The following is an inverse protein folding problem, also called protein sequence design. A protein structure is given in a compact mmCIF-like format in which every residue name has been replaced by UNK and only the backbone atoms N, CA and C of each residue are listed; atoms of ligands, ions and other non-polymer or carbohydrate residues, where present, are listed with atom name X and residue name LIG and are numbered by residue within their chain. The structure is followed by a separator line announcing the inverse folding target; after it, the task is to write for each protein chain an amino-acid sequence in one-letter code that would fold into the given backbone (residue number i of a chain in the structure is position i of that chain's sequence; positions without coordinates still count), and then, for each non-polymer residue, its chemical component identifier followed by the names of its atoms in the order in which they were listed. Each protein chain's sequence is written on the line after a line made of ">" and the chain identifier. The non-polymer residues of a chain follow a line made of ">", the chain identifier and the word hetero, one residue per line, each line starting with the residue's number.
data_IF_895491219949
#
_entry.id   IF_895491219949
#
_cell.length_a   1.000
_cell.length_b   1.000
_cell.length_c   1.000
_cell.angle_alpha   90.00
_cell.angle_beta   90.00
_cell.angle_gamma   90.00
#
_symmetry.space_group_name_H-M   'P 1'
#
loop_
_entity.id
_entity.type
_entity.pdbx_description
1 polymer ?
#
# COMPACT_ATOMS: atom_id res chain seq x y z
N UNK A 1 17.39 -3.16 7.56
CA UNK A 1 16.35 -2.67 8.64
C UNK A 1 15.67 -3.59 8.83
N UNK A 2 14.60 -4.48 7.86
CA UNK A 2 13.34 -4.61 8.51
C UNK A 2 13.69 -5.96 10.02
N UNK A 3 14.46 -6.42 9.62
CA UNK A 3 14.92 -7.50 11.21
C UNK A 3 14.78 -6.73 12.54
N UNK A 4 15.74 -5.37 12.41
CA UNK A 4 15.58 -4.58 13.57
C UNK A 4 14.53 -4.14 13.95
N UNK A 5 13.82 -3.51 12.62
CA UNK A 5 12.40 -3.24 13.27
C UNK A 5 11.07 -3.93 13.45
N UNK A 6 11.08 -5.38 13.22
CA UNK A 6 10.44 -6.69 13.33
C UNK A 6 11.69 -7.63 14.29
N UNK A 7 11.64 -7.51 15.39
CA UNK A 7 13.10 -8.18 16.33
C UNK A 7 12.26 -10.05 16.38
N UNK A 8 10.79 -9.94 15.91
CA UNK A 8 10.18 -11.29 16.72
C UNK A 8 9.96 -11.81 15.35
N UNK A 9 10.34 -11.55 14.30
CA UNK A 9 9.99 -12.51 12.63
C UNK A 9 12.07 -13.10 12.94
N UNK A 10 11.84 -14.26 12.23
CA UNK A 10 13.24 -14.13 12.17
C UNK A 10 13.66 -14.58 10.40
N UNK A 11 15.15 -14.57 9.98
CA UNK A 11 15.68 -13.95 8.57
C UNK A 11 15.15 -15.00 7.51
N UNK A 12 14.86 -16.21 7.68
CA UNK A 12 13.62 -17.12 6.99
C UNK A 12 11.99 -16.90 6.89
N UNK A 13 11.86 -15.69 7.59
CA UNK A 13 10.20 -15.28 7.34
C UNK A 13 10.60 -13.46 6.19
N UNK A 14 11.81 -13.63 6.07
CA UNK A 14 11.84 -12.28 4.90
C UNK A 14 12.71 -13.01 3.76
N UNK A 15 11.81 -12.46 2.64
CA UNK A 15 12.14 -13.01 1.12
C UNK A 15 12.30 -11.74 0.99
N UNK A 16 13.85 -11.58 0.28
CA UNK A 16 14.04 -10.62 -0.79
C UNK A 16 14.16 -10.69 -1.92
N UNK A 17 13.83 -9.50 -2.74
CA UNK A 17 13.50 -9.46 -3.66
C UNK A 17 14.82 -8.73 -4.30
N UNK A 18 15.80 -9.53 -5.89
CA UNK A 18 16.87 -8.81 -6.35
C UNK A 18 15.81 -7.68 -7.31
N UNK A 19 14.85 -7.73 -7.42
CA UNK A 19 14.10 -6.76 -8.52
C UNK A 19 12.80 -6.32 -8.19
N UNK A 20 12.76 -4.61 -8.40
CA UNK A 20 11.67 -4.06 -8.27
C UNK A 20 10.68 -4.72 -9.03
N UNK A 21 9.53 -5.91 -8.82
CA UNK A 21 8.59 -6.28 -9.88
C UNK A 21 6.91 -6.20 -9.90
N UNK A 22 6.58 -5.19 -8.74
CA UNK A 22 5.56 -4.34 -8.16
C UNK A 22 4.38 -5.73 -7.09
N UNK A 23 3.72 -6.02 -7.12
CA UNK A 23 2.49 -6.79 -6.04
C UNK A 23 2.82 -7.96 -6.37
N UNK A 24 2.84 -8.08 -7.86
CA UNK A 24 2.48 -9.68 -8.03
C UNK A 24 2.94 -10.91 -8.07
N UNK A 25 4.30 -10.50 -8.40
CA UNK A 25 5.33 -11.62 -8.43
C UNK A 25 5.81 -11.58 -6.53
N UNK A 26 5.90 -10.57 -5.86
CA UNK A 26 6.35 -11.20 -4.15
C UNK A 26 5.33 -12.07 -3.42
N UNK A 27 3.81 -11.57 -4.43
CA UNK A 27 2.33 -12.42 -3.08
C UNK A 27 2.40 -13.55 -4.01
N UNK A 28 2.61 -13.89 -5.01
CA UNK A 28 2.39 -15.31 -5.62
C UNK A 28 3.60 -15.95 -4.84
N UNK A 29 5.15 -15.59 -4.84
CA UNK A 29 6.19 -16.59 -4.16
C UNK A 29 5.98 -16.46 -3.00
N UNK A 30 5.34 -15.86 -2.29
CA UNK A 30 4.94 -15.68 -0.90
C UNK A 30 3.52 -16.74 -0.59
N UNK A 31 2.70 -16.92 -1.40
CA UNK A 31 1.60 -17.92 -1.53
C UNK A 31 2.30 -19.43 -1.78
N UNK A 32 3.37 -19.09 -2.74
CA UNK A 32 3.62 -20.62 -2.75
C UNK A 32 4.54 -20.93 -1.83
N UNK A 33 5.50 -20.33 -1.04
CA UNK A 33 5.68 -20.86 -0.01
C UNK A 33 5.06 -20.88 1.63
N UNK A 34 4.29 -20.32 1.43
CA UNK A 34 2.94 -20.43 2.62
C UNK A 34 2.10 -21.99 2.22
N UNK A 35 2.05 -22.18 0.81
CA UNK A 35 1.35 -23.20 0.61
C UNK A 35 1.74 -24.61 0.68
N UNK A 36 3.34 -24.10 0.82
CA UNK A 36 4.11 -25.44 1.27
C UNK A 36 3.99 -25.55 2.54
N UNK A 37 4.01 -25.21 3.15
CA UNK A 37 4.11 -25.05 4.35
C UNK A 37 2.77 -25.41 5.23
N UNK A 38 1.80 -25.15 4.49
CA UNK A 38 0.17 -25.11 5.14
C UNK A 38 -0.63 -24.69 3.44
N UNK A 39 -0.94 -25.63 3.36
CA UNK A 39 -1.57 -25.96 2.13
C UNK A 39 -3.60 -25.60 2.72
N UNK A 40 -4.06 -25.30 3.93
CA UNK A 40 -5.24 -24.26 3.71
C UNK A 40 -4.99 -23.47 5.05
N UNK A 41 -3.61 -22.66 4.61
CA UNK A 41 -3.20 -21.40 4.96
C UNK A 41 -3.79 -20.57 4.55
N UNK A 42 -4.51 -19.01 5.50
CA UNK A 42 -5.20 -17.93 5.38
C UNK A 42 -4.05 -17.23 5.11
N UNK A 43 -4.12 -16.48 3.92
CA UNK A 43 -3.09 -15.04 4.37
C UNK A 43 -4.16 -13.89 3.78
N UNK A 44 -3.17 -12.58 5.00
CA UNK A 44 -2.96 -11.23 4.41
C UNK A 44 -1.75 -10.81 4.34
N UNK A 45 -2.63 -9.87 2.89
CA UNK A 45 -1.43 -8.87 2.29
C UNK A 45 -1.80 -7.56 2.57
N UNK A 46 -0.68 -7.41 3.13
CA UNK A 46 -1.07 -6.06 3.67
C UNK A 46 0.38 -5.05 3.14
N UNK A 47 0.13 -3.88 2.83
CA UNK A 47 1.16 -2.58 2.67
C UNK A 47 1.74 -2.49 3.77
N UNK A 48 2.96 -2.00 3.96
CA UNK A 48 3.69 -1.80 5.40
C UNK A 48 3.91 -0.48 5.39
N UNK A 49 3.14 0.64 4.96
CA UNK A 49 3.22 2.27 4.85
C UNK A 49 1.90 2.82 5.02
N UNK A 50 0.89 2.35 5.56
CA UNK A 50 -0.14 2.54 5.93
C UNK A 50 -0.03 2.50 6.98
N UNK A 51 -1.31 3.61 7.91
CA UNK A 51 -1.68 3.92 9.21
C UNK A 51 -2.84 3.88 8.99
N UNK A 52 -3.33 2.90 10.57
CA UNK A 52 -4.20 2.50 11.09
C UNK A 52 -4.61 2.46 12.45
N UNK A 53 -5.08 3.41 13.26
CA UNK A 53 -5.49 3.72 14.87
C UNK A 53 -6.10 2.85 15.34
N UNK A 54 -7.91 2.45 14.48
CA UNK A 54 -8.35 1.21 15.33
C UNK A 54 -7.87 0.03 14.93
N UNK A 55 -7.10 -0.68 15.86
CA UNK A 55 -6.24 -1.82 15.65
C UNK A 55 -7.30 -3.10 15.65
N UNK A 56 -8.38 -2.31 16.66
CA UNK A 56 -9.68 -3.86 16.87
C UNK A 56 -10.60 -3.62 15.78
N UNK A 57 -10.80 -2.65 15.21
CA UNK A 57 -12.10 -2.74 14.14
C UNK A 57 -11.40 -3.44 12.57
N UNK A 58 -9.83 -3.12 12.97
CA UNK A 58 -9.31 -3.63 11.55
C UNK A 58 -9.00 -5.50 11.48
N UNK A 59 -8.89 -6.06 13.07
CA UNK A 59 -8.86 -7.10 13.38
C UNK A 59 -9.92 -7.75 13.18
N UNK A 60 -11.18 -7.22 13.55
CA UNK A 60 -12.49 -7.52 13.65
C UNK A 60 -12.73 -7.77 11.91
N UNK A 61 -12.23 -6.98 11.55
CA UNK A 61 -12.50 -6.88 9.44
C UNK A 61 -12.11 -7.81 9.03
N UNK A 62 -10.49 -8.21 9.59
CA UNK A 62 -9.75 -9.05 8.81
C UNK A 62 -10.37 -10.95 9.41
N UNK A 63 -10.94 -10.48 10.39
CA UNK A 63 -11.31 -12.09 10.78
C UNK A 63 -12.49 -12.38 10.20
N UNK A 64 -13.85 -11.36 9.88
CA UNK A 64 -14.40 -11.46 8.82
C UNK A 64 -14.19 -12.28 7.63
N UNK A 65 -13.37 -11.56 6.92
CA UNK A 65 -12.61 -12.11 5.74
C UNK A 65 -12.74 -13.33 5.96
N UNK A 66 -10.85 -13.25 6.41
CA UNK A 66 -10.51 -14.80 7.16
C UNK A 66 -11.77 -15.92 7.30
N UNK A 67 -12.92 -15.97 7.73
CA UNK A 67 -14.11 -16.74 7.94
C UNK A 67 -14.93 -17.21 6.88
N UNK A 68 -14.51 -15.55 5.62
CA UNK A 68 -15.44 -16.03 4.38
C UNK A 68 -14.42 -17.33 3.34
N UNK A 69 -12.93 -16.59 3.57
CA UNK A 69 -12.12 -16.88 2.44
C UNK A 69 -11.57 -18.77 3.33
N UNK A 70 -12.24 -19.38 4.30
CA UNK A 70 -12.44 -20.42 4.81
C UNK A 70 -13.10 -21.27 4.14
N UNK A 71 -14.33 -20.84 4.12
CA UNK A 71 -15.20 -21.72 3.55
C UNK A 71 -15.41 -21.53 1.87
N UNK A 72 -14.87 -20.22 1.18
CA UNK A 72 -15.04 -20.31 -0.31
C UNK A 72 -13.89 -19.67 -0.72
N UNK A 73 -14.20 -20.39 -2.30
CA UNK A 73 -12.69 -19.66 -3.27
C UNK A 73 -12.72 -18.61 -3.47
N UNK A 74 -13.10 -17.46 -2.72
CA UNK A 74 -12.69 -16.28 -3.06
C UNK A 74 -11.29 -15.19 -2.76
N UNK A 75 -11.28 -14.29 -3.21
CA UNK A 75 -10.38 -13.19 -3.06
C UNK A 75 -10.99 -12.19 -2.36
N UNK A 76 -10.87 -11.44 -1.01
CA UNK A 76 -11.15 -10.55 -0.47
C UNK A 76 -10.13 -9.76 -0.51
N UNK A 77 -10.62 -7.87 -0.46
CA UNK A 77 -10.34 -7.01 -0.52
C UNK A 77 -11.18 -5.71 0.96
N UNK A 78 -10.22 -4.87 1.46
CA UNK A 78 -10.86 -4.44 2.56
C UNK A 78 -10.94 -2.99 1.57
N UNK A 79 -12.75 -2.64 2.04
CA UNK A 79 -12.56 -1.44 1.20
C UNK A 79 -12.94 0.41 1.89
N UNK A 80 -12.43 1.14 1.77
CA UNK A 80 -12.64 2.48 2.19
C UNK A 80 -13.81 3.22 1.77
N UNK A 81 -14.65 3.88 2.99
CA UNK A 81 -15.88 4.87 2.92
C UNK A 81 -14.91 5.87 1.82
N UNK A 82 -15.01 6.10 0.81
CA UNK A 82 -14.46 7.41 0.22
C UNK A 82 -15.55 9.05 1.12
N UNK A 83 -14.13 9.75 0.92
CA UNK A 83 -14.63 10.98 1.95
C UNK A 83 -14.78 12.11 0.82
N UNK A 84 -13.93 11.93 -0.22
CA UNK A 84 -13.59 12.79 -1.33
C UNK A 84 -13.26 12.11 -2.56
N UNK A 85 -13.24 13.23 -3.60
CA UNK A 85 -12.78 12.44 -4.88
C UNK A 85 -11.71 12.06 -5.16
N UNK A 86 -10.86 11.30 -4.48
CA UNK A 86 -9.53 10.95 -4.44
C UNK A 86 -8.73 10.60 -5.70
N UNK A 87 -8.08 11.06 -7.00
CA UNK A 87 -7.83 10.70 -8.43
C UNK A 87 -6.43 9.39 -8.09
N UNK A 88 -5.81 9.20 -6.64
CA UNK A 88 -4.53 8.67 -6.73
C UNK A 88 -4.90 6.83 -6.05
N UNK A 89 -6.26 6.78 -5.97
CA UNK A 89 -6.38 5.73 -5.58
C UNK A 89 -7.55 4.94 -6.62
N UNK A 90 -7.46 3.35 -5.80
CA UNK A 90 -8.70 2.43 -6.39
C UNK A 90 -9.59 2.77 -6.37
N UNK A 91 -10.79 2.64 -6.73
CA UNK A 91 -12.25 2.20 -6.70
C UNK A 91 -12.45 0.78 -6.63
N UNK A 92 -13.54 0.16 -5.87
CA UNK A 92 -14.02 -0.93 -6.25
C UNK A 92 -15.69 -0.43 -5.90
N UNK A 93 -16.29 -0.76 -7.15
CA UNK A 93 -18.02 -0.84 -6.89
C UNK A 93 -18.19 -2.14 -6.85
N UNK A 94 -19.13 -2.04 -5.90
CA UNK A 94 -20.09 -2.91 -5.59
C UNK A 94 -21.97 -3.23 -5.79
N UNK A 95 -22.76 -3.65 -5.38
CA UNK A 95 -24.02 -3.83 -5.72
C UNK A 95 -24.65 -2.83 -4.31
N UNK A 96 -25.36 -1.74 -5.12
CA UNK A 96 -26.00 -1.02 -3.98
C UNK A 96 -26.98 -1.54 -3.15
N UNK A 97 -27.03 -2.73 -3.77
CA UNK A 97 -28.82 -3.28 -2.98
C UNK A 97 -28.41 -4.56 -2.04
N UNK A 98 -27.02 -4.71 -2.46
CA UNK A 98 -26.76 -5.83 -1.41
C UNK A 98 -26.54 -5.46 -0.16
N UNK A 99 -27.21 -6.14 1.12
CA UNK A 99 -27.21 -5.95 2.13
C UNK A 99 -25.90 -6.58 2.53
N UNK A 100 -25.13 -7.68 2.47
CA UNK A 100 -24.38 -8.13 2.38
C UNK A 100 -23.52 -7.41 3.73
N UNK A 101 -22.76 -7.98 4.09
CA UNK A 101 -21.46 -7.52 4.88
C UNK A 101 -20.14 -7.54 4.13
N UNK A 102 -20.14 -9.21 3.16
CA UNK A 102 -18.86 -9.29 2.05
C UNK A 102 -19.97 -9.07 0.99
N UNK A 103 -19.50 -8.50 0.04
CA UNK A 103 -19.96 -8.01 -1.24
C UNK A 103 -19.33 -8.82 -2.50
N UNK A 104 -19.96 -8.73 -3.76
CA UNK A 104 -19.26 -9.37 -4.94
C UNK A 104 -18.66 -8.26 -5.73
N UNK A 105 -17.66 -7.99 -5.77
CA UNK A 105 -17.23 -6.91 -7.00
C UNK A 105 -17.46 -6.65 -8.00
N UNK A 106 -18.23 -5.59 -8.86
CA UNK A 106 -18.71 -5.76 -9.86
C UNK A 106 -17.67 -5.25 -10.96
N UNK A 107 -16.42 -4.07 -10.55
CA UNK A 107 -15.42 -3.65 -11.36
C UNK A 107 -14.29 -3.21 -10.60
N UNK A 108 -13.36 -2.79 -10.58
CA UNK A 108 -12.15 -2.29 -10.02
C UNK A 108 -12.19 -1.08 -11.21
N UNK A 109 -11.77 0.05 -10.89
CA UNK A 109 -10.93 1.31 -11.35
C UNK A 109 -10.04 1.66 -11.02
N UNK A 110 -8.71 1.57 -10.97
CA UNK A 110 -7.82 2.44 -11.03
C UNK A 110 -7.80 3.72 -11.53
N UNK A 111 -7.10 4.71 -10.67
CA UNK A 111 -7.08 6.13 -10.77
C UNK A 111 -7.26 6.87 -11.64
N UNK A 112 -9.02 6.61 -11.26
CA UNK A 112 -9.71 8.08 -11.79
C UNK A 112 -9.72 9.15 -12.31
N UNK A 113 -9.68 9.57 -13.04
CA UNK A 113 -10.49 11.10 -13.44
C UNK A 113 -11.09 11.94 -12.40
N UNK A 114 -10.88 13.02 -12.06
CA UNK A 114 -11.33 13.99 -10.83
C UNK A 114 -13.25 13.81 -11.29
N UNK A 115 -13.56 13.92 -12.04
CA UNK A 115 -14.62 14.09 -12.66
C UNK A 115 -15.51 12.38 -12.14
N UNK A 116 -14.68 11.62 -12.58
CA UNK A 116 -14.98 9.94 -12.52
C UNK A 116 -15.49 9.58 -10.72
N UNK A 117 -14.28 10.59 -10.26
CA UNK A 117 -14.10 10.19 -9.15
C UNK A 117 -14.84 10.59 -8.22
N UNK A 118 -15.79 11.95 -8.54
CA UNK A 118 -17.00 12.63 -8.61
C UNK A 118 -18.19 11.87 -8.49
N UNK A 119 -18.39 10.74 -8.78
CA UNK A 119 -19.15 10.31 -9.84
C UNK A 119 -19.38 9.17 -9.12
N UNK A 120 -18.20 8.72 -8.83
CA UNK A 120 -18.42 7.10 -8.16
C UNK A 120 -18.51 7.76 -6.43
N UNK A 121 -18.57 8.98 -6.15
CA UNK A 121 -19.07 9.28 -4.86
C UNK A 121 -20.40 9.58 -4.56
N UNK A 122 -21.02 10.25 -5.98
CA UNK A 122 -22.43 10.53 -6.08
C UNK A 122 -23.11 8.96 -6.24
N UNK A 123 -22.66 8.43 -6.22
CA UNK A 123 -23.36 6.70 -6.96
C UNK A 123 -23.53 6.56 -5.37
N UNK A 124 -22.70 6.28 -4.60
CA UNK A 124 -22.11 5.62 -3.41
C UNK A 124 -22.71 4.13 -2.83
N UNK A 125 -21.73 3.62 -3.97
CA UNK A 125 -21.83 1.84 -4.22
C UNK A 125 -20.30 1.88 -4.85
N UNK A 126 -19.15 2.73 -4.73
CA UNK A 126 -18.12 2.53 -4.76
C UNK A 126 -16.83 2.79 -2.89
N UNK A 127 -15.90 1.64 -3.11
CA UNK A 127 -14.94 1.95 -2.12
C UNK A 127 -13.67 1.97 -2.27
N UNK A 128 -12.82 2.60 -1.83
CA UNK A 128 -11.37 3.13 -2.31
C UNK A 128 -10.76 1.47 -1.89
N UNK A 129 -9.79 1.46 -3.03
CA UNK A 129 -9.15 -0.14 -2.61
C UNK A 129 -8.10 0.31 -1.41
N UNK A 130 -8.01 -0.38 -0.25
CA UNK A 130 -7.05 -0.05 0.86
C UNK A 130 -5.99 -0.81 0.32
N UNK A 131 -5.76 -1.44 -1.10
CA UNK A 131 -4.56 -2.36 -1.01
C UNK A 131 -4.24 -3.49 -0.02
N UNK A 132 -5.30 -3.87 1.01
CA UNK A 132 -5.22 -5.07 1.77
C UNK A 132 -6.08 -6.28 1.19
N UNK A 133 -5.29 -7.57 1.33
CA UNK A 133 -5.86 -8.58 0.61
C UNK A 133 -6.09 -9.51 1.38
N UNK A 134 -6.86 -10.69 1.31
CA UNK A 134 -7.33 -11.59 1.97
C UNK A 134 -7.98 -12.88 1.17
N UNK A 135 -6.77 -13.61 1.54
CA UNK A 135 -7.41 -15.42 0.83
C UNK A 135 -6.99 -16.50 1.39
N UNK A 136 -7.01 -17.26 1.12
CA UNK A 136 -6.64 -18.53 0.58
C UNK A 136 -5.49 -18.81 -0.20
N UNK A 137 -4.43 -19.23 0.36
CA UNK A 137 -3.38 -20.00 -0.17
C UNK A 137 -3.41 -20.83 -1.25
N UNK A 138 -4.43 -21.29 -1.25
CA UNK A 138 -5.35 -22.48 -2.30
C UNK A 138 -5.69 -21.14 -3.65
N UNK A 139 -6.72 -20.20 -2.91
CA UNK A 139 -7.38 -19.22 -4.25
C UNK A 139 -6.63 -19.17 -4.54
N UNK A 140 -5.12 -18.00 -3.97
CA UNK A 140 -4.43 -17.23 -5.07
C UNK A 140 -3.91 -17.48 -5.98
N UNK A 141 -3.32 -18.84 -5.65
CA UNK A 141 -2.39 -19.67 -6.60
C UNK A 141 -3.42 -20.27 -7.64
N UNK A 142 -4.10 -20.66 -7.22
CA UNK A 142 -5.58 -21.12 -8.96
C UNK A 142 -5.68 -19.82 -9.70
N UNK A 143 -5.65 -19.05 -8.61
CA UNK A 143 -6.04 -17.54 -9.35
C UNK A 143 -4.76 -16.97 -10.51
N UNK A 144 -3.34 -17.14 -9.95
CA UNK A 144 -2.31 -17.06 -10.72
C UNK A 144 -1.99 -17.75 -11.96
N UNK A 145 -2.30 -19.40 -11.77
CA UNK A 145 -2.92 -20.46 -12.60
C UNK A 145 -3.66 -19.85 -13.87
N UNK A 146 -4.73 -19.46 -13.56
CA UNK A 146 -5.74 -19.11 -14.51
C UNK A 146 -5.12 -17.82 -15.20
N UNK A 147 -4.48 -16.30 -14.33
CA UNK A 147 -4.78 -14.87 -14.75
C UNK A 147 -3.06 -14.86 -15.63
N UNK A 148 -2.25 -15.61 -14.86
CA UNK A 148 -0.58 -15.19 -14.88
C UNK A 148 -0.11 -16.50 -15.01
N UNK A 149 -0.38 -16.95 -15.92
CA UNK A 149 -0.07 -18.55 -16.26
C UNK A 149 1.77 -18.63 -16.44
N UNK A 150 2.16 -17.64 -16.91
CA UNK A 150 3.56 -17.63 -17.86
C UNK A 150 4.46 -17.23 -15.70
N UNK A 151 4.22 -16.61 -15.05
CA UNK A 151 4.28 -16.14 -13.57
C UNK A 151 4.23 -17.46 -12.49
N UNK A 152 3.41 -17.85 -12.98
CA UNK A 152 2.88 -19.41 -12.10
C UNK A 152 3.63 -20.29 -12.89
N UNK A 153 3.97 -20.54 -13.51
CA UNK A 153 5.24 -21.46 -14.29
C UNK A 153 6.69 -21.13 -13.83
N UNK A 154 7.00 -19.94 -13.86
CA UNK A 154 8.47 -19.41 -13.63
C UNK A 154 8.92 -20.02 -12.42
N UNK A 155 7.65 -19.65 -11.23
CA UNK A 155 7.97 -20.04 -9.74
C UNK A 155 7.50 -21.36 -9.58
N UNK A 156 6.79 -21.88 -10.11
CA UNK A 156 6.48 -23.15 -9.99
C UNK A 156 8.00 -24.10 -10.09
N UNK A 157 8.38 -23.62 -10.60
CA UNK A 157 9.97 -24.74 -10.90
C UNK A 157 11.15 -24.53 -9.74
N UNK A 158 10.60 -23.47 -9.28
CA UNK A 158 11.43 -23.72 -7.52
C UNK A 158 10.47 -24.13 -6.42
N UNK A 159 9.36 -24.71 -6.64
CA UNK A 159 8.92 -25.39 -5.59
C UNK A 159 9.37 -26.52 -4.44
N UNK A 160 10.30 -27.05 -5.28
CA UNK A 160 10.86 -28.23 -4.33
C UNK A 160 11.80 -27.41 -3.55
N UNK A 161 12.48 -26.11 -4.05
CA UNK A 161 13.83 -25.46 -3.51
C UNK A 161 13.13 -24.69 -2.34
N UNK A 162 12.06 -24.08 -2.98
CA UNK A 162 11.50 -23.05 -1.54
C UNK A 162 11.45 -23.39 -0.11
N UNK A 163 11.81 -22.55 0.99
CA UNK A 163 11.79 -22.63 2.27
C UNK A 163 13.02 -23.74 2.66
N UNK A 164 13.92 -24.02 1.74
CA UNK A 164 15.41 -24.45 1.47
C UNK A 164 16.60 -23.71 1.25
N UNK A 165 18.20 -24.55 1.90
CA UNK A 165 19.23 -23.05 1.83
C UNK A 165 19.17 -23.21 0.31
N UNK A 166 18.61 -23.53 -0.70
CA UNK A 166 18.62 -23.66 -2.23
C UNK A 166 17.71 -22.21 -2.41
N UNK A 167 16.70 -22.10 -1.95
CA UNK A 167 15.68 -21.11 -2.14
C UNK A 167 16.03 -19.59 -2.55
N UNK A 168 17.16 -18.83 -1.91
CA UNK A 168 18.04 -17.60 -2.46
C UNK A 168 18.43 -17.33 -3.79
N UNK A 169 19.43 -19.08 -3.94
CA UNK A 169 19.93 -18.71 -5.88
C UNK A 169 18.65 -19.28 -6.83
N UNK A 170 17.54 -19.59 -6.13
CA UNK A 170 16.55 -19.72 -6.79
C UNK A 170 15.85 -18.47 -7.29
N UNK A 171 15.53 -17.77 -6.40
CA UNK A 171 15.15 -16.11 -6.59
C UNK A 171 15.87 -15.43 -7.10
N UNK A 172 17.22 -15.16 -6.96
CA UNK A 172 18.46 -14.18 -7.58
C UNK A 172 17.73 -14.85 -9.11
N UNK A 173 18.10 -15.61 -9.46
CA UNK A 173 18.29 -15.97 -11.14
C UNK A 173 16.50 -15.57 -11.68
N UNK A 174 15.51 -16.72 -11.22
CA UNK A 174 14.02 -16.07 -11.89
C UNK A 174 13.71 -15.21 -11.60
N UNK A 175 13.59 -14.76 -10.49
CA UNK A 175 12.39 -13.43 -9.92
C UNK A 175 12.82 -12.02 -10.79
N UNK A 176 13.68 -12.18 -11.56
CA UNK A 176 13.79 -10.88 -12.39
C UNK A 176 13.42 -10.84 -13.58
N UNK A 177 13.00 -12.25 -13.69
CA UNK A 177 11.96 -13.08 -15.53
C UNK A 177 10.69 -12.38 -15.02
N UNK A 178 9.73 -12.19 -13.89
CA UNK A 178 8.72 -11.88 -13.80
C UNK A 178 8.46 -10.87 -14.18
N UNK A 179 6.69 -10.67 -15.12
CA UNK A 179 6.78 -9.63 -15.28
C UNK A 179 6.73 -8.49 -14.15
N UNK A 180 6.42 -7.34 -14.48
CA UNK A 180 6.36 -6.33 -13.65
C UNK A 180 4.96 -5.75 -13.43
N UNK A 181 4.04 -6.22 -12.79
CA UNK A 181 2.40 -5.91 -13.00
C UNK A 181 2.33 -5.95 -11.38
N UNK A 182 1.10 -5.24 -10.84
CA UNK A 182 0.68 -5.56 -9.47
C UNK A 182 -0.51 -6.31 -9.75
N UNK A 183 -0.89 -7.16 -8.39
CA UNK A 183 -2.02 -7.67 -8.11
C UNK A 183 -3.25 -7.40 -8.87
N UNK A 184 -3.90 -6.14 -8.39
CA UNK A 184 -4.75 -5.34 -8.95
C UNK A 184 -4.80 -5.83 -10.15
N UNK A 185 -4.13 -5.03 -11.29
CA UNK A 185 -4.15 -5.59 -12.96
C UNK A 185 -3.95 -7.03 -13.26
N UNK A 186 -3.12 -7.49 -12.60
CA UNK A 186 -3.17 -8.78 -13.27
C UNK A 186 -4.30 -9.71 -12.92
N UNK A 187 -4.89 -9.59 -11.69
CA UNK A 187 -5.77 -10.62 -11.09
C UNK A 187 -6.58 -9.72 -10.97
N UNK A 188 -7.16 -9.51 -9.98
CA UNK A 188 -8.39 -8.10 -9.22
C UNK A 188 -9.19 -8.00 -10.23
N UNK A 189 -9.00 -7.22 -11.28
CA UNK A 189 -9.32 -6.66 -12.37
C UNK A 189 -10.35 -7.77 -13.18
N UNK A 190 -9.46 -8.69 -13.29
CA UNK A 190 -10.06 -9.65 -14.61
C UNK A 190 -10.47 -11.49 -13.34
N UNK A 191 -10.34 -11.52 -12.09
CA UNK A 191 -11.47 -12.63 -11.34
C UNK A 191 -12.76 -12.06 -10.97
N UNK A 192 -13.25 -13.39 -11.42
CA UNK A 192 -14.79 -13.37 -11.14
C UNK A 192 -15.61 -13.75 -9.94
N UNK A 193 -14.87 -14.30 -8.88
CA UNK A 193 -14.40 -14.41 -7.53
C UNK A 193 -13.98 -13.46 -6.34
N UNK A 194 -14.11 -12.39 -7.22
CA UNK A 194 -13.55 -10.77 -6.04
C UNK A 194 -14.56 -10.32 -5.05
N UNK A 195 -14.36 -10.64 -3.83
CA UNK A 195 -15.31 -9.67 -2.83
C UNK A 195 -14.12 -8.17 -2.26
N UNK A 196 -15.47 -7.53 -2.12
CA UNK A 196 -14.82 -6.66 -0.38
C UNK A 196 -15.61 -6.91 0.90
N UNK A 197 -15.21 -6.45 2.00
CA UNK A 197 -15.50 -6.30 2.88
C UNK A 197 -15.57 -4.45 3.10
N UNK A 198 -16.45 -4.04 3.27
CA UNK A 198 -16.67 -2.64 3.94
C UNK A 198 -15.54 -2.54 4.83
N UNK A 199 -14.69 -1.64 5.17
CA UNK A 199 -13.87 -1.42 6.31
C UNK A 199 -14.40 0.05 7.68
N UNK A 200 -14.46 -0.67 8.61
CA UNK A 200 -14.95 0.11 9.77
C UNK A 200 -13.67 0.79 10.69
N UNK A 201 -12.77 0.53 10.33
CA UNK A 201 -10.94 1.06 10.99
C UNK A 201 -11.29 2.47 10.26
N UNK A 202 -10.46 3.61 10.80
CA UNK A 202 -9.85 4.23 10.22
C UNK A 202 -8.34 4.07 9.28
N UNK A 203 -8.68 4.38 8.24
CA UNK A 203 -7.17 4.04 6.95
C UNK A 203 -6.59 5.53 6.69
N UNK A 204 -5.23 5.53 6.52
CA UNK A 204 -4.46 6.07 5.41
C UNK A 204 -3.30 5.67 4.79
N UNK A 205 -3.13 6.27 3.86
CA UNK A 205 -2.04 5.37 2.65
C UNK A 205 -0.89 6.37 2.96
N UNK A 206 -0.58 7.37 3.93
CA UNK A 206 -0.04 8.19 3.98
C UNK A 206 1.32 9.14 3.26
N UNK A 207 0.51 8.64 1.70
CA UNK A 207 0.96 8.96 0.35
C UNK A 207 1.17 10.37 0.03
N UNK A 208 0.95 11.02 0.63
CA UNK A 208 1.37 12.74 0.73
C UNK A 208 1.93 13.22 2.32
N UNK A 209 2.55 14.44 2.54
CA UNK A 209 2.91 15.40 3.28
C UNK A 209 2.18 16.14 4.22
N UNK A 210 0.37 16.11 3.76
CA UNK A 210 -0.38 16.68 4.21
C UNK A 210 -0.83 15.20 5.03
N UNK A 211 -1.17 14.19 4.18
CA UNK A 211 -1.31 13.57 4.88
C UNK A 211 -0.98 12.81 6.58
N UNK A 212 0.72 13.09 6.36
CA UNK A 212 0.95 12.65 7.28
C UNK A 212 1.13 13.96 8.53
N UNK A 213 0.99 15.49 8.16
CA UNK A 213 0.48 16.10 8.96
C UNK A 213 -0.31 16.20 9.39
N UNK A 214 -1.60 15.48 9.05
CA UNK A 214 -2.42 15.25 9.66
C UNK A 214 -3.03 14.63 11.00
N UNK A 215 -1.35 13.40 10.69
CA UNK A 215 -1.88 12.47 12.17
C UNK A 215 -0.69 12.68 12.97
N UNK A 216 0.20 13.52 12.42
CA UNK A 216 1.12 14.18 13.70
C UNK A 216 0.47 14.92 14.97
N UNK A 217 0.93 14.89 15.83
CA UNK A 217 0.82 16.21 17.01
C UNK A 217 1.79 17.48 16.38
N UNK A 218 0.90 18.35 16.62
CA UNK A 218 1.18 19.82 16.43
C UNK A 218 1.64 20.14 17.86
N UNK A 219 1.87 21.60 17.67
CA UNK A 219 2.35 22.57 18.56
C UNK A 219 1.25 23.52 19.16
N UNK A 220 1.32 24.68 19.80
CA UNK A 220 -0.04 25.61 19.61
C UNK A 220 0.20 26.61 18.29
N UNK A 221 0.88 26.26 17.71
CA UNK A 221 0.84 26.94 15.91
C UNK A 221 0.67 26.14 15.09
N UNK A 222 -0.39 24.75 15.43
CA UNK A 222 0.14 23.75 14.64
C UNK A 222 1.14 23.73 13.67
N UNK A 223 2.15 23.84 14.34
CA UNK A 223 2.98 22.58 13.35
C UNK A 223 3.42 21.75 13.47
N UNK A 224 4.04 20.66 12.55
CA UNK A 224 3.90 19.45 13.17
C UNK A 224 5.31 19.30 12.63
N UNK A 225 6.20 18.96 13.75
CA UNK A 225 7.76 18.27 13.50
C UNK A 225 8.42 16.83 13.79
N UNK A 226 9.08 16.58 12.57
CA UNK A 226 9.62 14.68 12.96
C UNK A 226 11.03 14.97 12.88
N UNK A 227 11.40 14.71 13.86
CA UNK A 227 13.23 14.39 14.23
C UNK A 227 14.30 15.78 13.92
N UNK A 228 13.77 17.59 14.21
CA UNK A 228 14.04 18.82 14.49
C UNK A 228 14.42 19.10 15.87
N UNK A 229 15.00 19.74 16.11
CA UNK A 229 14.48 20.89 16.89
C UNK A 229 14.39 22.38 16.61
N UNK A 230 13.62 23.02 16.97
CA UNK A 230 12.68 24.39 16.53
C UNK A 230 12.69 25.55 16.91
N UNK A 231 13.08 26.50 15.98
CA UNK A 231 12.77 27.88 16.90
C UNK A 231 11.66 28.22 15.60
N UNK A 232 10.49 28.62 16.27
CA UNK A 232 9.59 29.08 15.31
C UNK A 232 8.82 30.59 15.81
N UNK A 233 9.46 31.96 14.96
CA UNK A 233 8.48 32.97 14.96
C UNK A 233 7.64 33.12 13.92
N UNK A 234 6.48 33.77 14.38
CA UNK A 234 5.22 34.26 13.24
C UNK A 234 5.31 32.89 12.59
N UNK A 235 5.27 32.09 12.88
CA UNK A 235 5.39 30.37 11.73
C UNK A 235 4.16 29.39 12.34
N UNK A 236 3.22 29.26 11.74
CA UNK A 236 1.89 28.42 11.74
C UNK A 236 1.34 27.31 10.92
N UNK A 237 1.22 26.14 11.23
CA UNK A 237 0.38 24.88 10.43
C UNK A 237 1.88 24.70 9.00
N UNK A 238 2.73 24.65 9.66
CA UNK A 238 3.89 24.24 8.58
C UNK A 238 4.47 22.44 9.24
N UNK A 239 4.52 21.65 8.42
CA UNK A 239 5.20 20.31 8.52
C UNK A 239 6.62 20.18 8.26
N UNK A 240 7.21 20.13 9.00
CA UNK A 240 8.85 20.14 9.66
C UNK A 240 9.66 18.33 9.68
N UNK A 241 10.28 18.25 8.72
CA UNK A 241 11.55 16.83 9.05
C UNK A 241 12.51 17.29 8.62
N UNK A 242 13.75 16.91 9.35
CA UNK A 242 14.77 16.77 9.07
C UNK A 242 14.96 15.07 9.68
N UNK A 243 16.13 14.83 8.37
CA UNK A 243 16.63 13.58 8.67
C UNK A 243 17.65 12.94 9.63
N UNK A 244 17.65 14.09 10.34
CA UNK A 244 18.79 13.99 11.01
C UNK A 244 18.22 15.60 12.63
N UNK A 245 18.51 14.93 13.95
CA UNK A 245 18.25 16.17 15.11
C UNK A 245 18.83 16.80 14.83
N UNK A 246 18.15 17.99 13.59
CA UNK A 246 19.21 19.43 13.29
C UNK A 246 17.68 20.64 13.84
N UNK A 247 18.80 21.52 14.11
CA UNK A 247 18.25 22.40 14.86
C UNK A 247 17.64 23.97 13.39
N UNK A 248 15.68 23.57 13.63
CA UNK A 248 15.00 24.20 12.09
C UNK A 248 14.62 25.86 12.47
N UNK A 249 15.11 26.96 12.21
CA UNK A 249 15.18 28.10 12.72
C UNK A 249 13.70 28.89 11.30
N UNK A 250 12.63 28.65 12.03
CA UNK A 250 11.97 29.51 11.20
C UNK A 250 11.38 30.60 11.74
N UNK A 251 11.05 32.20 10.91
CA UNK A 251 10.19 33.19 10.68
C UNK A 251 9.57 33.62 9.73
N UNK A 252 8.21 34.01 9.92
CA UNK A 252 7.38 34.61 9.08
C UNK A 252 6.83 33.20 7.85
N UNK A 253 7.32 31.98 8.11
CA UNK A 253 7.07 31.12 7.63
C UNK A 253 5.32 29.83 8.00
N UNK A 254 4.63 30.30 7.01
CA UNK A 254 3.30 29.81 7.46
C UNK A 254 2.87 28.87 6.11
N UNK A 255 2.21 27.25 6.64
CA UNK A 255 1.81 26.81 5.72
C UNK A 255 2.65 26.16 4.49
N UNK A 256 4.23 25.87 5.09
CA UNK A 256 4.81 24.95 4.03
C UNK A 256 5.26 23.58 4.85
N UNK A 257 5.77 23.27 3.88
CA UNK A 257 6.46 21.67 4.15
C UNK A 257 7.69 21.98 3.92
N UNK A 258 8.45 21.49 5.15
CA UNK A 258 10.25 21.90 4.89
C UNK A 258 10.43 20.64 5.78
N UNK A 259 11.35 19.98 4.47
CA UNK A 259 12.24 19.00 4.14
C UNK A 259 13.35 18.87 4.11
N UNK A 260 14.10 18.47 4.73
CA UNK A 260 15.75 18.64 5.20
C UNK A 260 16.65 17.22 5.17
N UNK A 261 16.47 16.36 3.93
CA UNK A 261 17.12 15.46 4.01
C UNK A 261 18.51 14.82 3.42
N UNK A 262 19.35 14.55 3.88
CA UNK A 262 21.02 14.38 3.08
C UNK A 262 21.15 15.80 1.93
N UNK A 263 21.50 15.89 1.21
CA UNK A 263 21.55 16.91 0.20
C UNK A 263 20.82 18.11 -0.79
N UNK A 264 19.36 17.56 -0.08
CA UNK A 264 18.17 18.46 -0.72
C UNK A 264 17.31 18.89 0.70
N UNK A 265 17.06 19.91 0.54
CA UNK A 265 16.00 20.94 1.63
C UNK A 265 15.15 21.13 0.38
N UNK A 266 13.73 21.39 0.81
CA UNK A 266 12.56 21.17 -0.24
C UNK A 266 11.67 22.39 1.36
N UNK A 267 11.29 23.36 0.41
CA UNK A 267 10.33 24.42 1.24
C UNK A 267 9.61 24.46 -0.25
N UNK A 268 8.17 23.97 0.33
CA UNK A 268 7.12 23.78 -0.56
C UNK A 268 6.05 24.26 0.26
N UNK A 269 5.02 24.86 -0.48
CA UNK A 269 3.78 25.65 0.14
C UNK A 269 3.09 24.11 0.23
N UNK A 270 2.65 24.16 1.25
CA UNK A 270 1.44 23.03 1.60
C UNK A 270 0.43 22.49 0.72
N UNK A 271 -0.26 23.86 0.13
CA UNK A 271 -1.49 24.07 -0.71
C UNK A 271 -1.28 23.27 -1.69
N UNK A 272 0.01 23.39 -2.52
CA UNK A 272 0.59 22.84 -3.98
C UNK A 272 0.90 21.24 -3.93
N UNK A 273 0.57 20.47 -2.33
CA UNK A 273 1.37 18.87 -2.30
C UNK A 273 1.39 17.64 -3.40
N UNK A 274 0.20 18.36 -4.08
CA UNK A 274 -0.04 17.18 -5.18
C UNK A 274 0.78 17.43 -6.62
N UNK A 275 1.19 18.70 -6.80
CA UNK A 275 2.17 19.21 -7.36
C UNK A 275 4.21 18.59 -7.06
N UNK A 276 4.05 17.95 -5.97
CA UNK A 276 5.46 17.54 -5.76
C UNK A 276 6.07 16.36 -6.58
N UNK A 277 5.24 15.42 -7.28
CA UNK A 277 5.31 14.56 -8.26
C UNK A 277 6.02 15.17 -9.58
N UNK A 278 5.01 16.52 -9.82
CA UNK A 278 5.83 17.26 -10.82
C UNK A 278 7.27 17.46 -11.07
N UNK A 279 7.63 18.61 -9.10
CA UNK A 279 8.71 18.88 -9.00
C UNK A 279 9.80 17.77 -9.01
N UNK A 280 9.36 16.61 -8.89
CA UNK A 280 10.39 15.31 -8.57
C UNK A 280 11.05 15.29 -9.64
N UNK A 281 10.25 15.13 -10.86
CA UNK A 281 10.62 14.77 -12.51
C UNK A 281 11.04 15.74 -13.25
N UNK A 282 11.23 17.30 -12.56
CA UNK A 282 11.97 18.13 -13.11
C UNK A 282 13.40 18.19 -12.27
N UNK A 283 13.33 17.70 -11.40
CA UNK A 283 14.94 17.55 -10.79
C UNK A 283 15.52 16.87 -10.91
N UNK A 284 14.70 15.50 -11.32
CA UNK A 284 15.22 14.11 -11.99
C UNK A 284 15.77 14.68 -13.53
N UNK A 285 14.82 15.28 -14.54
CA UNK A 285 15.67 15.83 -16.04
C UNK A 285 16.58 16.56 -15.15
N UNK A 286 16.44 17.70 -14.21
CA UNK A 286 17.67 18.80 -14.51
C UNK A 286 19.25 18.42 -14.24
N UNK A 287 19.18 17.34 -13.11
CA UNK A 287 19.95 16.46 -12.07
C UNK A 287 20.21 15.63 -12.42
N UNK A 288 20.35 14.52 -13.57
CA UNK A 288 20.19 13.34 -13.68
C UNK A 288 20.20 12.56 -12.47
N UNK A 289 18.75 12.36 -11.59
CA UNK A 289 18.42 11.95 -10.87
C UNK A 289 19.43 11.81 -9.63
N UNK A 290 20.46 12.70 -9.69
CA UNK A 290 20.92 13.15 -8.52
C UNK A 290 20.72 12.91 -7.05
N UNK A 291 19.46 13.68 -7.16
CA UNK A 291 19.01 14.36 -5.51
C UNK A 291 17.41 13.57 -5.47
N UNK A 292 17.02 12.75 -6.13
CA UNK A 292 16.26 11.89 -5.83
C UNK A 292 15.87 10.56 -4.66
#
# INVERSE_FOLDING_TARGET
>A
ITLKQLPKISEEQVMLEPAMRNTAPCILLSALKIKKKNPNALMLVAPSDHWIEDENAFANDVQACFDAAQRENILLTLGIEPTFPNTGYGYIESDKNDISEIKKVRQFREKPNYETAKQFLADGNFLWNAGIFIWSAHSIVASFEEYLTEMNSLFSKGISVLNTSEEKNFIEKNYSEAENISIDYGILEKAGNVFVKRATFDWNDLGTWGALYDKLEKDENQNAVVNAETLLKNSASNMIFTDTKKLVVLDGIEEYIVVDKEDVLLLFPKKKEQQIKELLNEVSRKFDKKYL
#
